data_IF_787674427523
#
_entry.id   IF_787674427523
#
_cell.length_a   1.000
_cell.length_b   1.000
_cell.length_c   1.000
_cell.angle_alpha   90.00
_cell.angle_beta   90.00
_cell.angle_gamma   90.00
#
_symmetry.space_group_name_H-M   'P 1'
#
loop_
_entity.id
_entity.type
_entity.pdbx_description
1 polymer ?
#
# COMPACT_ATOMS: atom_id res chain seq x y z
N UNK A 1 23.78 -47.35 -4.21
CA UNK A 1 24.10 -46.09 -5.47
C UNK A 1 25.76 -45.30 -4.29
N UNK A 2 26.13 -44.65 -5.75
CA UNK A 2 27.77 -44.28 -5.12
C UNK A 2 27.51 -43.10 -5.28
N UNK A 3 27.99 -42.09 -4.46
CA UNK A 3 27.89 -40.55 -4.51
C UNK A 3 29.63 -40.31 -5.29
N UNK A 4 29.12 -39.37 -6.58
CA UNK A 4 31.08 -38.85 -7.25
C UNK A 4 30.62 -37.66 -7.49
N UNK A 5 31.81 -36.91 -7.31
CA UNK A 5 31.69 -35.54 -8.22
C UNK A 5 31.35 -36.08 -9.77
N UNK A 6 30.78 -34.82 -10.29
CA UNK A 6 30.48 -34.78 -12.04
C UNK A 6 31.10 -34.56 -12.43
N UNK A 7 31.32 -35.05 -13.66
CA UNK A 7 32.76 -34.88 -14.69
C UNK A 7 32.85 -33.41 -15.27
N UNK A 8 33.93 -33.49 -15.19
CA UNK A 8 34.14 -31.45 -15.52
C UNK A 8 33.54 -31.27 -16.48
N UNK A 9 32.25 -30.12 -16.42
CA UNK A 9 31.65 -29.74 -17.68
C UNK A 9 30.17 -29.95 -17.63
N UNK A 10 30.12 -31.08 -16.18
CA UNK A 10 28.56 -31.64 -16.64
C UNK A 10 27.92 -30.91 -15.04
N UNK A 11 28.31 -29.95 -14.37
CA UNK A 11 28.25 -29.52 -13.05
C UNK A 11 27.01 -28.68 -13.43
N UNK A 12 25.59 -28.98 -12.17
CA UNK A 12 24.29 -27.77 -12.65
C UNK A 12 24.51 -26.46 -11.32
N UNK A 13 24.49 -25.69 -11.80
CA UNK A 13 24.56 -24.45 -10.70
C UNK A 13 23.65 -24.02 -10.40
N UNK A 14 22.29 -24.69 -10.78
CA UNK A 14 20.98 -24.27 -10.25
C UNK A 14 20.57 -25.13 -9.19
N UNK A 15 21.16 -26.04 -9.06
CA UNK A 15 21.05 -27.16 -7.97
C UNK A 15 22.35 -27.12 -6.63
N UNK A 16 21.76 -26.67 -5.44
CA UNK A 16 22.86 -26.97 -4.18
C UNK A 16 24.00 -28.15 -4.53
N UNK A 17 23.38 -29.03 -4.57
CA UNK A 17 24.44 -30.37 -4.40
C UNK A 17 24.48 -30.62 -5.97
N UNK A 18 24.91 -29.72 -6.95
CA UNK A 18 25.26 -29.74 -8.48
C UNK A 18 26.38 -29.82 -9.27
N UNK A 19 27.37 -29.92 -8.07
CA UNK A 19 28.91 -30.29 -8.38
C UNK A 19 28.57 -32.04 -8.04
N UNK A 20 28.00 -32.88 -7.15
CA UNK A 20 27.74 -34.41 -7.17
C UNK A 20 27.06 -34.71 -7.46
N UNK A 21 26.76 -36.63 -8.09
CA UNK A 21 25.81 -37.24 -8.62
C UNK A 21 25.74 -38.51 -7.69
N UNK A 22 24.68 -39.34 -7.95
CA UNK A 22 24.42 -40.30 -7.11
C UNK A 22 24.60 -41.17 -8.52
N UNK A 23 25.77 -42.32 -8.43
CA UNK A 23 26.01 -43.50 -9.85
C UNK A 23 25.09 -44.57 -9.20
N UNK A 24 23.69 -44.86 -9.68
CA UNK A 24 23.06 -45.82 -9.48
C UNK A 24 23.24 -47.29 -9.70
N UNK A 25 23.42 -48.19 -9.36
CA UNK A 25 23.80 -49.38 -9.54
C UNK A 25 22.26 -50.30 -9.59
N UNK A 26 21.41 -49.88 -8.50
CA UNK A 26 20.15 -50.36 -8.52
C UNK A 26 19.20 -49.25 -8.15
N UNK A 27 17.57 -49.66 -8.49
CA UNK A 27 16.52 -48.95 -8.09
C UNK A 27 15.55 -49.51 -7.92
N UNK A 28 15.40 -49.06 -6.96
CA UNK A 28 13.97 -49.88 -6.30
C UNK A 28 12.92 -48.75 -6.37
N UNK A 29 11.87 -49.16 -6.79
CA UNK A 29 10.53 -47.94 -7.19
C UNK A 29 9.75 -48.52 -5.83
N UNK A 30 9.47 -47.49 -4.80
CA UNK A 30 8.85 -47.75 -3.34
C UNK A 30 7.12 -47.67 -3.60
N UNK A 31 7.08 -46.78 -4.18
CA UNK A 31 5.80 -46.06 -4.63
C UNK A 31 5.53 -45.42 -6.15
N UNK A 32 5.15 -46.40 -7.21
CA UNK A 32 4.86 -45.32 -8.44
C UNK A 32 3.86 -44.29 -8.28
N UNK A 33 3.89 -42.98 -8.85
CA UNK A 33 3.07 -41.59 -8.81
C UNK A 33 2.97 -41.29 -10.60
N UNK A 34 1.27 -41.24 -9.91
CA UNK A 34 0.93 -40.22 -11.27
C UNK A 34 1.62 -39.09 -11.66
N UNK A 35 1.84 -38.45 -13.15
CA UNK A 35 2.22 -37.04 -13.51
C UNK A 35 1.49 -35.88 -12.12
N UNK A 36 2.13 -35.16 -12.14
CA UNK A 36 1.55 -33.70 -11.41
C UNK A 36 0.69 -33.26 -12.42
N UNK A 37 0.00 -32.26 -12.26
CA UNK A 37 -1.23 -31.54 -12.92
C UNK A 37 0.09 -30.43 -13.23
N UNK A 38 0.98 -30.19 -12.88
CA UNK A 38 1.93 -29.03 -12.88
C UNK A 38 2.99 -28.73 -12.32
N UNK A 39 4.27 -28.57 -13.17
CA UNK A 39 5.32 -28.02 -12.22
C UNK A 39 5.45 -27.49 -11.10
N UNK A 40 6.61 -27.80 -9.82
CA UNK A 40 6.06 -27.41 -8.71
C UNK A 40 7.21 -26.08 -8.90
N UNK A 41 7.54 -25.57 -10.03
CA UNK A 41 8.47 -24.48 -10.11
C UNK A 41 8.12 -23.75 -11.25
N UNK A 42 6.79 -23.66 -11.59
CA UNK A 42 6.11 -23.14 -12.64
C UNK A 42 5.12 -21.73 -11.74
N UNK A 43 5.95 -20.71 -11.76
CA UNK A 43 5.10 -19.40 -11.33
C UNK A 43 3.83 -18.44 -11.91
N UNK A 44 3.24 -19.24 -13.25
CA UNK A 44 2.47 -18.65 -14.09
C UNK A 44 1.23 -19.43 -14.19
N UNK A 45 0.74 -19.89 -12.92
CA UNK A 45 -0.24 -21.35 -12.86
C UNK A 45 -0.97 -20.18 -12.74
N UNK A 46 -2.53 -20.44 -13.13
CA UNK A 46 -4.09 -19.91 -12.53
C UNK A 46 -4.31 -20.09 -10.91
N UNK A 47 -5.09 -19.00 -10.73
CA UNK A 47 -5.57 -19.39 -9.09
C UNK A 47 -6.62 -20.61 -9.19
N UNK A 48 -6.85 -20.96 -9.94
CA UNK A 48 -8.06 -21.83 -10.38
C UNK A 48 -7.12 -23.66 -9.94
N UNK A 49 -6.33 -23.25 -11.53
CA UNK A 49 -5.32 -24.63 -10.90
C UNK A 49 -4.87 -24.57 -9.54
N UNK A 50 -4.36 -23.59 -9.22
CA UNK A 50 -3.55 -23.78 -7.54
C UNK A 50 -4.56 -24.01 -6.67
N UNK A 51 -5.57 -23.56 -6.08
CA UNK A 51 -6.89 -24.25 -5.44
C UNK A 51 -7.55 -25.27 -5.76
N UNK A 52 -7.51 -26.10 -7.08
CA UNK A 52 -8.08 -27.40 -6.62
C UNK A 52 -6.77 -28.24 -6.65
N UNK A 53 -5.41 -28.21 -6.95
CA UNK A 53 -4.43 -28.55 -6.15
C UNK A 53 -3.82 -28.42 -4.88
N UNK A 54 -4.60 -27.63 -4.13
CA UNK A 54 -3.74 -27.08 -3.46
C UNK A 54 -2.67 -27.73 -1.88
N UNK A 55 -2.77 -28.99 -2.37
CA UNK A 55 -1.40 -29.66 -1.81
C UNK A 55 -0.28 -29.71 -2.15
N UNK A 56 -0.47 -29.67 -3.61
CA UNK A 56 0.74 -29.67 -4.69
C UNK A 56 1.44 -28.24 -5.07
N UNK A 57 0.19 -27.15 -4.50
CA UNK A 57 0.53 -25.72 -4.58
C UNK A 57 1.27 -25.46 -3.75
N UNK A 58 0.95 -25.59 -2.38
CA UNK A 58 1.81 -25.65 -0.63
C UNK A 58 3.33 -26.55 -1.37
N UNK A 59 3.09 -26.87 -2.23
CA UNK A 59 4.98 -27.57 -2.01
C UNK A 59 5.83 -26.65 -2.68
N UNK A 60 5.52 -25.66 -3.69
CA UNK A 60 6.22 -24.67 -4.49
C UNK A 60 7.13 -24.11 -3.69
N UNK A 61 7.89 -23.47 -3.82
CA UNK A 61 9.21 -22.43 -3.49
C UNK A 61 8.34 -21.34 -2.78
N UNK A 62 7.61 -20.70 -3.51
CA UNK A 62 7.32 -19.17 -3.25
C UNK A 62 5.92 -19.73 -1.96
N UNK A 63 5.38 -20.79 -2.14
CA UNK A 63 4.13 -20.83 -1.06
C UNK A 63 5.04 -20.91 0.19
N UNK A 64 5.69 -21.99 0.06
CA UNK A 64 6.66 -22.66 1.10
C UNK A 64 7.51 -21.20 1.86
N UNK A 65 7.96 -20.39 1.05
CA UNK A 65 8.69 -19.25 1.10
C UNK A 65 7.57 -18.06 2.14
N UNK A 66 6.23 -17.82 1.66
CA UNK A 66 5.10 -17.25 2.24
C UNK A 66 4.65 -17.51 3.50
N UNK A 67 4.68 -18.67 3.21
CA UNK A 67 4.05 -19.44 4.92
C UNK A 67 5.14 -19.76 6.02
N UNK A 68 6.67 -19.52 5.87
CA UNK A 68 7.60 -19.48 6.56
C UNK A 68 7.57 -17.71 7.11
N UNK A 69 7.23 -17.27 6.17
CA UNK A 69 7.67 -15.31 5.97
C UNK A 69 6.47 -14.88 7.39
N UNK A 70 5.22 -15.58 7.06
CA UNK A 70 3.80 -15.26 7.86
C UNK A 70 4.23 -15.67 9.30
N UNK A 71 5.09 -17.08 9.36
CA UNK A 71 5.47 -17.59 10.70
C UNK A 71 5.94 -16.31 11.37
N UNK A 72 7.04 -16.16 10.64
CA UNK A 72 8.54 -15.51 11.23
C UNK A 72 7.88 -14.36 11.87
N UNK A 73 6.75 -13.70 10.87
CA UNK A 73 6.13 -12.42 11.68
C UNK A 73 5.67 -12.52 12.15
N UNK A 74 4.68 -13.73 13.15
CA UNK A 74 3.51 -14.32 13.63
C UNK A 74 4.78 -14.16 15.48
N UNK A 75 5.56 -14.95 15.22
CA UNK A 75 6.82 -15.38 16.61
C UNK A 75 7.37 -13.98 16.59
N UNK A 76 7.82 -12.79 15.75
CA UNK A 76 8.45 -12.16 16.34
C UNK A 76 7.94 -10.77 17.16
N UNK A 77 6.34 -10.77 16.43
CA UNK A 77 5.04 -10.00 16.79
C UNK A 77 4.68 -10.58 18.37
N UNK A 78 4.83 -11.55 18.77
CA UNK A 78 4.73 -12.44 20.07
C UNK A 78 6.20 -12.16 20.93
N UNK A 79 7.06 -12.22 20.59
CA UNK A 79 8.53 -11.82 20.93
C UNK A 79 8.19 -10.06 21.68
N UNK A 80 8.00 -9.58 20.97
CA UNK A 80 8.44 -8.33 21.19
C UNK A 80 7.26 -7.50 22.05
N UNK A 81 5.65 -7.57 21.89
CA UNK A 81 4.77 -8.03 22.82
C UNK A 81 5.13 -8.50 24.36
N UNK A 82 5.71 -9.68 24.24
CA UNK A 82 5.66 -10.12 25.63
C UNK A 82 7.13 -9.66 26.19
N UNK A 83 8.01 -9.03 25.62
CA UNK A 83 9.17 -8.45 26.01
C UNK A 83 8.37 -6.44 26.97
N UNK A 84 7.25 -6.54 26.07
CA UNK A 84 6.77 -5.31 26.59
C UNK A 84 5.20 -5.15 27.67
N UNK A 85 5.25 -6.25 28.12
CA UNK A 85 4.50 -6.77 29.25
C UNK A 85 3.11 -7.11 28.72
N UNK A 86 3.01 -7.84 27.53
CA UNK A 86 2.01 -7.55 26.98
C UNK A 86 1.49 -9.47 27.15
N UNK A 87 0.09 -9.71 27.49
CA UNK A 87 -0.42 -10.95 28.29
C UNK A 87 -1.39 -11.60 26.88
N UNK A 88 -0.52 -12.77 25.74
CA UNK A 88 -1.60 -13.46 25.00
C UNK A 88 -2.99 -13.95 25.27
N UNK A 89 -3.90 -13.74 25.52
CA UNK A 89 -5.08 -14.52 25.88
C UNK A 89 -6.35 -14.83 24.63
N UNK A 90 -6.27 -16.01 24.95
CA UNK A 90 -7.75 -16.38 24.07
C UNK A 90 -9.21 -16.25 24.12
N UNK A 91 -9.65 -15.91 22.94
CA UNK A 91 -11.11 -15.38 23.61
C UNK A 91 -11.94 -16.48 23.09
N UNK A 92 -12.94 -16.43 23.20
CA UNK A 92 -14.13 -17.51 22.57
C UNK A 92 -14.54 -17.05 20.90
N UNK A 93 -14.59 -17.96 20.33
CA UNK A 93 -15.23 -18.02 18.41
C UNK A 93 -16.07 -18.31 18.42
N UNK A 94 -17.23 -19.16 19.45
CA UNK A 94 -18.56 -19.15 19.71
C UNK A 94 -19.31 -18.13 20.02
N UNK A 95 -19.54 -16.78 19.85
CA UNK A 95 -20.07 -15.70 20.60
C UNK A 95 -21.28 -15.46 20.28
N UNK A 96 -21.80 -14.33 21.10
CA UNK A 96 -23.32 -13.73 20.64
C UNK A 96 -23.08 -12.41 19.45
N UNK A 97 -23.57 -12.33 18.81
CA UNK A 97 -23.91 -11.16 17.79
C UNK A 97 -23.28 -9.92 18.08
N UNK A 98 -22.63 -9.26 17.48
CA UNK A 98 -22.38 -7.64 18.20
C UNK A 98 -22.08 -7.03 16.76
N UNK A 99 -22.89 -5.89 17.08
CA UNK A 99 -23.30 -4.63 15.76
C UNK A 99 -21.36 -3.77 15.92
N UNK A 100 -20.41 -4.59 15.10
CA UNK A 100 -19.16 -4.39 14.53
C UNK A 100 -19.02 -3.31 13.29
N UNK A 101 -20.45 -3.82 12.68
CA UNK A 101 -20.24 -3.28 11.47
C UNK A 101 -20.15 -3.73 10.07
N UNK A 102 -19.89 -4.88 10.11
CA UNK A 102 -20.12 -5.74 8.90
C UNK A 102 -21.28 -6.89 9.53
N UNK A 103 -21.77 -7.74 8.66
CA UNK A 103 -22.37 -8.91 9.01
C UNK A 103 -21.90 -9.65 9.39
N UNK A 104 -22.84 -11.09 10.29
CA UNK A 104 -22.02 -11.70 11.58
C UNK A 104 -22.10 -13.62 10.03
N UNK A 105 -21.08 -13.99 10.21
CA UNK A 105 -21.69 -15.81 10.25
C UNK A 105 -22.26 -16.40 11.39
N UNK A 106 -23.56 -16.79 10.88
CA UNK A 106 -24.44 -17.46 12.22
C UNK A 106 -23.64 -18.96 12.02
N UNK A 107 -23.47 -19.66 13.38
CA UNK A 107 -23.85 -20.93 13.82
C UNK A 107 -24.91 -21.39 14.36
N UNK A 108 -25.42 -22.23 13.52
CA UNK A 108 -26.89 -22.69 14.16
C UNK A 108 -26.32 -23.78 15.46
N UNK A 109 -27.34 -23.29 16.59
CA UNK A 109 -27.09 -24.21 17.73
C UNK A 109 -27.73 -25.30 17.44
N UNK A 110 -27.13 -26.81 18.29
CA UNK A 110 -28.05 -27.39 17.69
C UNK A 110 -28.84 -28.08 18.95
N UNK A 111 -27.77 -27.50 20.09
CA UNK A 111 -28.45 -27.60 21.80
C UNK A 111 -29.79 -26.59 21.95
N UNK A 112 -29.71 -25.63 21.33
CA UNK A 112 -30.88 -25.00 21.50
C UNK A 112 -31.35 -24.45 20.46
N UNK A 113 -32.89 -24.88 20.04
CA UNK A 113 -33.37 -24.89 18.89
C UNK A 113 -34.01 -23.55 18.73
N UNK A 114 -33.60 -23.13 17.41
CA UNK A 114 -33.89 -21.56 16.72
C UNK A 114 -32.53 -20.44 17.08
N UNK A 115 -31.98 -20.91 18.08
CA UNK A 115 -30.60 -20.24 18.31
C UNK A 115 -29.60 -20.05 17.64
N UNK A 116 -28.85 -18.81 17.10
CA UNK A 116 -27.66 -19.03 16.58
C UNK A 116 -26.15 -18.42 17.56
N UNK A 117 -24.85 -19.29 17.52
CA UNK A 117 -23.99 -18.23 17.78
C UNK A 117 -23.32 -17.49 16.83
N UNK A 118 -22.72 -16.05 16.48
CA UNK A 118 -21.83 -15.25 15.53
C UNK A 118 -20.63 -15.92 15.73
N UNK A 119 -20.16 -16.43 14.49
CA UNK A 119 -18.14 -15.87 14.55
C UNK A 119 -17.85 -14.29 14.91
N UNK A 120 -16.64 -14.24 15.34
CA UNK A 120 -16.52 -12.88 15.89
C UNK A 120 -15.75 -12.21 14.91
N UNK A 121 -16.21 -11.20 14.62
CA UNK A 121 -15.50 -9.80 13.60
C UNK A 121 -14.35 -9.61 14.24
N UNK A 122 -14.13 -8.99 15.32
CA UNK A 122 -12.84 -8.71 16.12
C UNK A 122 -13.34 -9.92 17.84
N UNK A 123 -12.56 -9.20 18.47
CA UNK A 123 -12.27 -9.47 19.70
C UNK A 123 -13.32 -8.49 20.70
N UNK A 124 -13.31 -7.51 20.04
CA UNK A 124 -14.04 -6.55 20.64
C UNK A 124 -14.46 -6.50 22.22
N UNK A 125 -15.33 -6.82 22.26
CA UNK A 125 -16.26 -7.50 23.82
C UNK A 125 -15.44 -8.04 24.86
N UNK A 126 -14.62 -8.60 24.27
CA UNK A 126 -14.03 -9.81 25.11
C UNK A 126 -12.56 -8.81 25.87
N UNK A 127 -11.40 -8.36 24.61
CA UNK A 127 -10.40 -7.22 25.22
C UNK A 127 -11.20 -6.07 25.76
N UNK A 128 -12.20 -5.08 25.72
CA UNK A 128 -12.92 -4.54 26.91
C UNK A 128 -13.21 -4.67 27.97
N UNK A 129 -13.67 -6.32 28.18
CA UNK A 129 -14.08 -7.15 29.59
C UNK A 129 -12.67 -7.23 29.97
N UNK A 130 -11.46 -7.24 29.24
CA UNK A 130 -10.15 -8.01 29.60
C UNK A 130 -9.67 -6.91 30.58
N UNK A 131 -9.62 -5.87 29.90
CA UNK A 131 -9.13 -4.22 30.45
C UNK A 131 -9.73 -4.10 31.89
N UNK A 132 -11.43 -4.22 31.55
CA UNK A 132 -11.93 -3.79 32.80
C UNK A 132 -11.77 -4.98 34.17
N UNK A 133 -11.28 -5.99 33.96
CA UNK A 133 -10.88 -7.07 34.80
C UNK A 133 -9.18 -6.74 35.43
N UNK A 134 -8.63 -5.60 34.51
CA UNK A 134 -7.60 -5.55 35.37
C UNK A 134 -6.38 -5.87 34.58
N UNK A 135 -6.55 -6.41 33.14
CA UNK A 135 -5.89 -6.68 32.31
C UNK A 135 -5.00 -5.43 31.23
N UNK A 136 -4.18 -4.69 31.25
CA UNK A 136 -3.99 -3.34 30.95
C UNK A 136 -3.27 -3.82 30.17
N UNK A 137 -2.68 -4.95 29.31
CA UNK A 137 -1.79 -5.43 28.45
C UNK A 137 -2.05 -6.23 27.59
N UNK A 138 -3.17 -6.48 26.67
CA UNK A 138 -3.52 -7.58 25.88
C UNK A 138 -3.33 -7.89 24.84
N UNK A 139 -2.43 -9.08 24.23
CA UNK A 139 -3.15 -9.27 22.80
C UNK A 139 -3.52 -10.27 22.52
N UNK A 140 -3.65 -10.72 20.92
CA UNK A 140 -4.22 -12.24 20.57
C UNK A 140 -3.72 -11.76 18.89
N UNK A 141 -3.36 -13.20 18.33
CA UNK A 141 -3.12 -12.99 16.73
C UNK A 141 -4.28 -14.33 16.60
N UNK A 142 -5.42 -13.48 16.16
CA UNK A 142 -7.03 -14.14 16.15
C UNK A 142 -7.22 -14.50 14.93
N UNK A 143 -8.22 -15.27 14.94
CA UNK A 143 -9.10 -15.60 13.71
C UNK A 143 -10.53 -14.66 13.32
N UNK A 144 -10.62 -13.46 12.57
CA UNK A 144 -11.36 -12.69 12.54
C UNK A 144 -12.51 -13.19 11.08
N UNK A 145 -13.76 -12.95 11.29
CA UNK A 145 -14.67 -13.21 10.27
C UNK A 145 -15.59 -12.35 9.81
N UNK A 146 -15.79 -11.69 8.86
CA UNK A 146 -17.00 -10.53 8.20
C UNK A 146 -17.50 -11.40 7.19
N UNK A 147 -18.76 -10.78 6.64
CA UNK A 147 -19.55 -11.58 5.70
C UNK A 147 -20.13 -10.37 4.87
N UNK A 148 -18.55 -9.71 4.14
CA UNK A 148 -18.65 -8.64 3.44
C UNK A 148 -18.49 -8.85 1.78
N UNK A 149 -18.49 -7.85 0.95
CA UNK A 149 -17.96 -8.21 -0.06
C UNK A 149 -16.28 -8.13 -0.63
N UNK A 150 -16.15 -8.96 -1.05
CA UNK A 150 -14.88 -9.06 -1.52
C UNK A 150 -14.25 -8.34 -1.95
N UNK A 151 -12.96 -8.17 -2.00
CA UNK A 151 -11.75 -6.71 -2.57
C UNK A 151 -10.57 -7.42 -2.62
N UNK A 152 -9.65 -7.06 -3.49
CA UNK A 152 -8.19 -7.53 -3.25
C UNK A 152 -7.74 -7.77 -2.23
N UNK A 153 -7.91 -7.24 -1.29
CA UNK A 153 -6.90 -7.37 0.08
C UNK A 153 -8.42 -7.74 1.08
N UNK A 154 -9.12 -7.62 0.72
CA UNK A 154 -10.17 -8.72 1.83
C UNK A 154 -10.96 -9.89 1.83
N UNK A 155 -11.00 -10.68 2.56
CA UNK A 155 -11.31 -11.90 2.77
C UNK A 155 -12.05 -12.00 3.61
N UNK A 156 -13.53 -13.03 3.40
CA UNK A 156 -14.40 -13.07 4.69
C UNK A 156 -13.76 -13.68 6.12
N UNK A 157 -12.96 -14.59 5.88
CA UNK A 157 -12.08 -14.84 7.37
C UNK A 157 -10.13 -14.70 6.78
N UNK A 158 -9.98 -13.86 8.07
CA UNK A 158 -8.70 -13.00 8.36
C UNK A 158 -7.59 -13.36 9.53
N UNK A 159 -6.93 -13.12 9.41
CA UNK A 159 -6.14 -13.06 11.04
C UNK A 159 -5.63 -11.64 11.56
N UNK A 160 -5.96 -11.07 12.40
CA UNK A 160 -5.63 -10.06 13.14
C UNK A 160 -4.61 -9.98 13.93
N UNK A 161 -3.39 -9.22 14.29
CA UNK A 161 -3.12 -8.72 15.72
C UNK A 161 -3.59 -8.18 16.28
N UNK A 162 -4.65 -8.35 17.37
CA UNK A 162 -5.41 -7.22 17.89
C UNK A 162 -4.91 -7.18 19.19
N UNK A 163 -4.51 -5.78 19.63
CA UNK A 163 -4.13 -5.17 20.42
C UNK A 163 -4.80 -4.79 21.62
N UNK A 164 -5.17 -4.29 22.87
CA UNK A 164 -5.48 -3.20 23.64
C UNK A 164 -4.80 -3.01 24.84
N UNK A 165 -4.76 -2.04 25.35
CA UNK A 165 -4.21 -1.02 26.44
C UNK A 165 -4.71 -0.31 27.67
N UNK A 166 -4.70 -0.47 28.69
CA UNK A 166 -5.38 0.87 29.52
C UNK A 166 -4.12 1.87 29.63
N UNK A 167 -4.16 3.37 30.04
CA UNK A 167 -3.49 3.94 30.96
C UNK A 167 -2.40 4.76 30.02
N UNK A 168 -2.40 4.58 28.49
CA UNK A 168 -1.38 4.47 27.34
C UNK A 168 -1.78 6.17 26.69
N UNK A 169 -1.10 7.18 26.58
CA UNK A 169 -0.87 8.01 25.79
C UNK A 169 -1.06 7.54 24.00
N UNK A 170 -1.52 8.38 23.12
CA UNK A 170 -1.31 7.90 21.81
C UNK A 170 -0.32 8.13 21.14
N UNK A 171 1.18 8.94 21.95
CA UNK A 171 2.12 9.09 21.43
C UNK A 171 3.24 7.72 21.99
N UNK A 172 2.61 7.50 23.59
CA UNK A 172 3.32 5.90 24.06
C UNK A 172 3.07 4.60 23.19
N UNK A 173 1.74 4.84 22.61
CA UNK A 173 0.93 3.38 21.83
C UNK A 173 1.55 3.89 20.49
N UNK A 174 1.46 4.60 19.82
CA UNK A 174 2.62 5.17 18.37
C UNK A 174 4.05 4.38 18.42
N UNK A 175 4.66 4.80 19.26
CA UNK A 175 6.03 4.82 19.86
C UNK A 175 6.32 3.36 20.10
N UNK A 176 5.33 2.36 20.50
CA UNK A 176 6.02 0.80 21.05
C UNK A 176 4.99 0.30 19.45
N UNK A 177 4.44 0.81 19.05
CA UNK A 177 4.00 0.30 17.23
C UNK A 177 4.87 0.15 16.80
N UNK A 178 5.53 1.43 16.54
CA UNK A 178 6.44 1.92 15.58
C UNK A 178 7.75 1.25 15.87
N UNK A 179 8.39 0.95 17.32
CA UNK A 179 9.05 -0.41 17.81
C UNK A 179 8.70 -1.46 16.83
N UNK A 180 7.65 -1.79 17.29
CA UNK A 180 7.18 -3.18 17.00
C UNK A 180 7.43 -3.51 15.54
N UNK A 181 6.90 -2.39 14.45
CA UNK A 181 6.90 -2.47 13.29
C UNK A 181 8.50 -3.06 13.00
N UNK A 182 9.44 -2.18 13.41
CA UNK A 182 10.63 -1.93 13.34
C UNK A 182 11.53 -3.37 13.31
N UNK A 183 11.05 -3.79 14.56
CA UNK A 183 11.55 -5.23 14.54
C UNK A 183 11.61 -6.14 14.13
N UNK A 184 9.63 -6.31 13.60
CA UNK A 184 9.31 -7.14 13.15
C UNK A 184 9.90 -7.16 11.48
N UNK A 185 10.18 -5.86 11.14
CA UNK A 185 11.14 -6.19 9.69
C UNK A 185 12.65 -6.34 9.73
N UNK A 186 13.24 -6.11 10.61
CA UNK A 186 14.53 -6.58 10.69
C UNK A 186 14.74 -7.92 11.19
N UNK A 187 14.14 -8.69 11.73
CA UNK A 187 13.92 -10.11 12.07
C UNK A 187 13.33 -10.86 10.96
N UNK A 188 11.98 -10.65 10.78
CA UNK A 188 11.82 -11.64 9.83
C UNK A 188 11.78 -11.25 8.33
N UNK A 189 12.49 -10.06 7.58
CA UNK A 189 13.10 -10.20 6.72
C UNK A 189 14.36 -9.19 6.25
N UNK A 190 15.36 -8.73 7.47
CA UNK A 190 16.18 -8.21 7.49
C UNK A 190 16.54 -6.50 6.76
N UNK A 191 15.29 -6.09 6.94
CA UNK A 191 15.15 -4.49 6.97
C UNK A 191 15.40 -3.65 7.57
N UNK A 192 16.10 -2.76 8.19
CA UNK A 192 16.13 -1.76 9.09
C UNK A 192 15.21 -0.57 8.42
N UNK A 193 14.17 -0.84 9.06
CA UNK A 193 13.06 0.50 8.29
C UNK A 193 13.84 2.09 9.53
N UNK A 194 13.98 3.18 8.76
CA UNK A 194 14.10 4.54 9.95
C UNK A 194 13.40 5.13 10.54
N UNK A 195 13.31 5.62 11.29
CA UNK A 195 11.56 6.33 12.32
C UNK A 195 10.71 7.05 11.28
N UNK A 196 9.40 6.76 11.60
CA UNK A 196 8.44 7.26 10.73
C UNK A 196 8.33 8.59 11.17
N UNK A 197 8.28 8.91 10.26
CA UNK A 197 7.80 10.84 9.98
C UNK A 197 6.02 10.96 10.73
N UNK A 198 5.99 12.17 11.46
CA UNK A 198 4.94 12.37 11.45
C UNK A 198 4.17 13.18 11.18
N UNK A 199 3.09 13.31 10.30
CA UNK A 199 2.24 14.16 9.34
C UNK A 199 1.08 14.26 10.11
N UNK A 200 0.14 15.22 9.98
CA UNK A 200 -0.88 15.75 10.25
C UNK A 200 -2.02 15.44 8.93
N UNK A 201 -2.63 14.89 9.12
CA UNK A 201 -3.91 14.35 8.08
C UNK A 201 -4.15 15.65 6.67
N UNK A 202 -4.06 17.04 7.56
CA UNK A 202 -4.39 18.06 6.94
C UNK A 202 -3.51 18.17 5.79
N UNK A 203 -2.27 18.08 5.95
CA UNK A 203 -0.65 18.33 5.56
C UNK A 203 -0.96 17.00 4.29
N UNK A 204 -1.16 15.86 4.52
CA UNK A 204 -1.18 14.06 4.01
C UNK A 204 -2.19 14.70 2.31
N UNK A 205 -3.01 15.51 2.89
CA UNK A 205 -4.23 15.38 1.85
C UNK A 205 -3.51 17.41 1.28
N UNK A 206 -3.22 18.20 1.50
CA UNK A 206 -2.57 19.26 1.04
C UNK A 206 -1.41 19.15 0.07
N UNK A 207 -0.70 17.92 0.94
CA UNK A 207 0.23 17.70 0.07
C UNK A 207 0.63 16.53 -0.99
N UNK A 208 -0.59 15.18 -0.92
CA UNK A 208 -0.74 14.57 -1.78
C UNK A 208 -1.37 14.26 -1.89
N UNK A 209 -2.78 14.48 -1.40
CA UNK A 209 -4.09 14.18 -1.51
C UNK A 209 -4.38 12.68 -1.79
N UNK A 210 -3.98 12.48 -0.43
CA UNK A 210 -4.12 11.25 0.31
C UNK A 210 -3.87 10.96 2.04
N UNK A 211 -4.65 10.44 2.71
CA UNK A 211 -4.32 10.15 4.07
C UNK A 211 -3.13 8.72 4.37
N UNK A 212 -2.67 8.37 3.23
CA UNK A 212 -1.72 7.11 2.95
C UNK A 212 -0.95 7.57 1.93
N UNK A 213 -0.30 8.81 1.99
CA UNK A 213 0.71 9.09 0.87
C UNK A 213 1.88 8.04 0.74
N UNK A 214 2.42 7.59 -0.34
CA UNK A 214 3.71 6.82 -0.78
C UNK A 214 4.20 7.88 -0.88
N UNK A 215 5.05 7.89 -0.06
CA UNK A 215 6.44 9.00 0.23
C UNK A 215 7.52 8.44 -0.55
N UNK A 216 7.60 7.14 -1.13
CA UNK A 216 8.67 7.10 -1.74
C UNK A 216 8.98 7.96 -2.92
N UNK A 217 7.88 8.36 -3.22
CA UNK A 217 7.70 9.38 -4.64
C UNK A 217 7.97 10.77 -4.15
N UNK A 218 9.00 11.58 -4.80
CA UNK A 218 9.29 12.49 -4.54
C UNK A 218 8.74 13.88 -5.17
N UNK A 219 7.80 13.59 -5.45
CA UNK A 219 6.41 14.97 -5.65
C UNK A 219 5.37 14.92 -4.58
N UNK A 220 5.10 16.30 -4.75
CA UNK A 220 4.40 16.80 -3.79
C UNK A 220 2.89 17.93 -4.59
N UNK A 221 2.07 18.18 -4.38
CA UNK A 221 1.08 19.01 -4.95
C UNK A 221 1.60 20.31 -4.60
N UNK A 222 1.62 21.50 -5.32
CA UNK A 222 1.72 22.78 -4.99
C UNK A 222 0.30 23.55 -4.93
N UNK A 223 0.08 23.97 -4.14
CA UNK A 223 -1.62 24.72 -3.70
C UNK A 223 -1.33 26.23 -4.19
N UNK A 224 -2.24 26.58 -5.75
CA UNK A 224 -2.68 27.39 -6.15
C UNK A 224 -4.05 28.11 -5.65
N UNK A 225 -4.62 27.31 -5.30
CA UNK A 225 -6.23 27.85 -5.24
C UNK A 225 -6.22 29.54 -5.27
N UNK A 226 -5.68 30.58 -4.31
CA UNK A 226 -5.60 31.62 -4.26
C UNK A 226 -5.21 32.00 -5.59
N UNK A 227 -4.39 31.73 -6.14
CA UNK A 227 -3.72 32.17 -7.35
C UNK A 227 -4.20 32.74 -8.60
N UNK A 228 -5.56 31.37 -8.68
CA UNK A 228 -6.55 31.02 -9.63
C UNK A 228 -7.85 31.90 -9.59
N UNK A 229 -8.29 32.24 -8.99
CA UNK A 229 -9.80 33.31 -8.79
C UNK A 229 -9.72 34.13 -9.85
N UNK A 230 -8.95 35.13 -10.30
CA UNK A 230 -8.76 36.15 -10.98
C UNK A 230 -8.47 35.77 -12.55
N UNK A 231 -8.24 35.21 -12.80
CA UNK A 231 -7.45 34.25 -14.05
C UNK A 231 -8.88 34.23 -15.15
N UNK A 232 -8.95 34.41 -16.56
CA UNK A 232 -9.74 34.62 -17.56
C UNK A 232 -10.13 33.33 -17.41
N UNK A 233 -9.15 32.19 -17.55
CA UNK A 233 -9.48 30.80 -17.70
C UNK A 233 -11.00 29.84 -16.57
N UNK A 234 -11.77 29.92 -16.92
CA UNK A 234 -12.97 29.59 -16.02
C UNK A 234 -12.52 28.24 -15.52
N UNK A 235 -12.02 26.82 -16.06
CA UNK A 235 -11.53 25.47 -15.41
C UNK A 235 -10.66 26.17 -14.59
N UNK A 236 -9.93 27.15 -13.98
CA UNK A 236 -9.42 27.65 -12.81
C UNK A 236 -9.88 28.51 -12.36
N UNK A 237 -10.39 29.56 -12.82
CA UNK A 237 -11.05 30.51 -11.73
C UNK A 237 -12.42 29.80 -11.24
N UNK A 238 -13.36 28.81 -11.40
CA UNK A 238 -14.79 28.24 -11.39
C UNK A 238 -14.53 27.72 -10.10
N UNK A 239 -13.48 26.49 -10.38
CA UNK A 239 -13.00 26.11 -8.71
C UNK A 239 -12.66 27.05 -7.96
N UNK A 240 -11.73 27.86 -7.86
CA UNK A 240 -11.51 28.48 -7.26
C UNK A 240 -11.49 29.37 -6.49
N UNK A 241 -13.13 30.22 -6.88
CA UNK A 241 -13.96 30.46 -6.31
C UNK A 241 -15.13 29.93 -5.76
N UNK A 242 -15.24 28.54 -5.87
CA UNK A 242 -16.66 27.48 -5.35
C UNK A 242 -16.09 27.07 -4.34
N UNK A 243 -17.53 26.80 -3.56
CA UNK A 243 -16.46 26.11 -1.99
C UNK A 243 -16.33 24.91 -2.03
N UNK A 244 -15.28 24.28 -1.40
CA UNK A 244 -14.87 22.91 -1.53
C UNK A 244 -14.03 22.83 -2.64
N UNK A 245 -13.64 23.80 -3.89
CA UNK A 245 -13.16 23.76 -5.29
C UNK A 245 -11.83 23.74 -4.67
N UNK A 246 -10.68 23.64 -5.01
CA UNK A 246 -9.55 23.19 -5.31
C UNK A 246 -8.22 23.62 -6.82
N UNK A 247 -7.34 23.99 -6.67
CA UNK A 247 -6.43 24.13 -7.31
C UNK A 247 -5.37 23.51 -7.15
N UNK A 248 -5.10 22.66 -7.97
CA UNK A 248 -3.54 22.53 -7.79
C UNK A 248 -2.23 21.78 -8.34
N UNK A 249 -1.28 22.20 -8.60
CA UNK A 249 -0.18 22.07 -9.16
C UNK A 249 1.17 20.82 -8.91
N UNK A 250 1.12 19.90 -9.79
CA UNK A 250 1.99 18.53 -9.61
C UNK A 250 3.12 18.70 -10.57
N UNK A 251 4.46 19.67 -10.12
CA UNK A 251 5.79 19.24 -10.92
C UNK A 251 6.02 18.41 -11.15
N UNK A 252 6.98 18.02 -12.34
CA UNK A 252 7.32 16.76 -12.52
C UNK A 252 8.67 17.11 -13.56
N UNK A 253 9.87 17.33 -12.69
CA UNK A 253 10.99 17.85 -13.07
C UNK A 253 11.34 16.59 -13.88
N UNK A 254 12.13 17.48 -15.34
CA UNK A 254 12.66 16.72 -16.49
C UNK A 254 11.30 16.56 -17.48
N UNK A 255 9.86 16.57 -16.72
CA UNK A 255 8.90 16.02 -17.63
C UNK A 255 8.38 16.85 -19.14
N UNK A 256 9.47 17.66 -19.68
CA UNK A 256 9.19 18.99 -20.24
C UNK A 256 9.50 17.81 -22.40
N UNK A 257 9.94 16.10 -21.64
CA UNK A 257 10.40 15.60 -22.50
C UNK A 257 9.22 14.60 -22.95
N UNK A 258 8.34 14.49 -21.83
CA UNK A 258 7.20 13.81 -22.52
C UNK A 258 6.42 14.36 -23.71
N UNK A 259 6.51 13.40 -24.59
CA UNK A 259 5.66 13.33 -25.76
C UNK A 259 3.86 13.86 -25.50
N UNK A 260 3.35 14.26 -26.13
CA UNK A 260 2.14 14.89 -26.63
C UNK A 260 1.37 13.30 -26.59
N UNK A 261 1.22 12.32 -26.90
CA UNK A 261 1.01 11.27 -26.33
C UNK A 261 0.62 10.75 -25.22
N UNK A 262 1.48 10.66 -24.57
CA UNK A 262 1.93 10.32 -23.12
C UNK A 262 1.26 11.26 -22.24
N UNK A 263 1.47 12.92 -22.54
CA UNK A 263 0.84 13.71 -21.71
C UNK A 263 -1.05 13.57 -21.82
N UNK A 264 -1.22 13.26 -22.79
CA UNK A 264 -2.66 12.79 -23.34
C UNK A 264 -3.16 11.56 -22.30
N UNK A 265 -2.42 10.69 -22.80
CA UNK A 265 -2.66 9.39 -21.78
C UNK A 265 -2.64 9.71 -20.20
N UNK A 266 -2.07 10.55 -19.60
CA UNK A 266 -2.27 11.14 -18.42
C UNK A 266 -3.79 11.88 -18.20
N UNK A 267 -4.03 12.33 -19.33
CA UNK A 267 -4.96 13.27 -18.93
C UNK A 267 -6.69 11.96 -18.91
N UNK A 268 -6.77 11.11 -19.87
CA UNK A 268 -7.16 9.87 -19.67
C UNK A 268 -7.78 9.16 -18.45
N UNK A 269 -6.08 8.66 -17.74
CA UNK A 269 -5.65 8.33 -17.01
C UNK A 269 -6.96 9.07 -15.96
N UNK A 270 -6.34 10.21 -15.33
CA UNK A 270 -7.20 11.14 -13.97
C UNK A 270 -8.84 11.58 -14.37
N UNK A 271 -9.42 10.98 -15.57
CA UNK A 271 -10.44 10.93 -15.54
C UNK A 271 -11.50 9.78 -15.05
N UNK A 272 -10.75 8.60 -14.77
CA UNK A 272 -11.47 7.41 -14.01
C UNK A 272 -11.76 7.95 -12.41
N UNK A 273 -10.88 8.72 -12.12
CA UNK A 273 -11.22 9.54 -10.51
C UNK A 273 -12.48 11.14 -10.63
N UNK A 274 -13.10 11.06 -12.30
CA UNK A 274 -13.79 11.93 -12.53
C UNK A 274 -13.49 13.16 -12.54
N UNK A 275 -11.98 14.03 -13.02
CA UNK A 275 -11.65 14.68 -13.56
C UNK A 275 -12.11 15.12 -15.43
N UNK A 276 -12.00 16.67 -15.22
CA UNK A 276 -12.28 16.61 -16.46
C UNK A 276 -12.26 16.84 -17.63
N UNK A 277 -10.61 16.73 -17.17
CA UNK A 277 -9.29 17.26 -18.06
C UNK A 277 -7.91 17.41 -17.12
N UNK A 278 -6.86 17.18 -18.14
CA UNK A 278 -5.51 17.32 -16.69
C UNK A 278 -4.97 18.52 -18.02
N UNK A 279 -4.78 19.60 -17.41
CA UNK A 279 -4.14 21.20 -18.09
C UNK A 279 -2.54 20.92 -17.12
N UNK A 280 -1.99 21.32 -18.30
CA UNK A 280 -0.17 21.08 -18.03
C UNK A 280 0.49 22.39 -19.01
N UNK A 281 1.73 22.72 -18.28
CA UNK A 281 2.37 23.29 -18.92
C UNK A 281 3.68 22.86 -18.87
N UNK A 282 4.81 22.95 -20.25
CA UNK A 282 5.78 22.24 -20.76
C UNK A 282 6.70 23.74 -19.95
N UNK A 283 7.79 24.24 -19.45
CA UNK A 283 8.42 25.18 -18.74
C UNK A 283 9.99 25.23 -20.11
N UNK A 284 10.79 25.40 -20.61
CA UNK A 284 11.32 25.60 -21.54
C UNK A 284 12.27 26.77 -21.19
N UNK A 285 12.17 27.83 -21.04
CA UNK A 285 12.96 28.95 -19.75
C UNK A 285 12.04 29.45 -19.35
N UNK A 286 12.73 29.23 -17.70
CA UNK A 286 11.87 30.11 -16.75
C UNK A 286 12.25 31.62 -16.23
N UNK A 287 13.10 32.02 -16.96
CA UNK A 287 13.99 33.64 -17.29
C UNK A 287 12.95 34.08 -18.18
N UNK A 288 12.29 33.89 -19.03
CA UNK A 288 11.85 34.07 -20.43
C UNK A 288 10.41 34.43 -19.91
N UNK A 289 9.73 34.12 -18.30
CA UNK A 289 7.87 34.35 -18.12
C UNK A 289 7.31 33.40 -19.29
N UNK A 290 6.35 34.13 -19.28
CA UNK A 290 5.65 33.90 -20.05
C UNK A 290 5.98 32.96 -21.46
N UNK A 291 7.03 33.95 -22.31
CA UNK A 291 7.50 33.51 -24.05
C UNK A 291 8.03 31.83 -23.65
N UNK A 292 8.45 31.66 -22.49
CA UNK A 292 9.66 30.44 -22.01
C UNK A 292 8.87 29.16 -21.61
N UNK A 293 7.19 29.68 -21.92
CA UNK A 293 6.11 28.62 -21.62
C UNK A 293 5.75 27.75 -22.60
N UNK A 294 5.28 26.61 -22.53
CA UNK A 294 4.45 25.94 -23.88
C UNK A 294 3.42 25.18 -23.12
N UNK A 295 2.09 25.39 -23.38
CA UNK A 295 0.56 25.66 -23.34
C UNK A 295 -0.41 26.06 -23.75
N UNK A 296 -1.82 25.39 -24.18
CA UNK A 296 -2.29 26.06 -24.89
C UNK A 296 -3.48 26.65 -23.58
N UNK A 297 -2.92 27.02 -22.48
CA UNK A 297 -4.18 27.79 -21.37
C UNK A 297 -2.73 28.65 -20.99
N UNK A 298 -1.72 28.92 -21.07
CA UNK A 298 -0.84 30.17 -20.84
C UNK A 298 -1.33 31.64 -21.29
N UNK A 299 -2.10 30.91 -22.73
CA UNK A 299 -2.77 32.39 -22.86
C UNK A 299 -3.99 32.88 -22.20
N UNK A 300 -4.52 32.52 -21.25
CA UNK A 300 -5.72 32.69 -20.26
C UNK A 300 -4.95 33.27 -19.34
N UNK A 301 -3.93 32.80 -18.26
CA UNK A 301 -3.28 33.41 -17.64
C UNK A 301 -2.40 34.90 -17.13
N UNK A 302 -2.78 35.80 -16.41
CA UNK A 302 -1.64 36.81 -16.50
C UNK A 302 -0.83 36.35 -16.06
N UNK A 303 0.07 37.46 -15.95
CA UNK A 303 1.46 37.49 -16.07
C UNK A 303 1.95 37.22 -14.34
N UNK A 304 0.85 38.42 -13.52
CA UNK A 304 1.32 37.37 -11.90
C UNK A 304 1.14 35.86 -11.57
N UNK A 305 0.23 35.63 -12.11
CA UNK A 305 -0.26 33.55 -12.14
C UNK A 305 0.83 33.43 -12.33
N UNK A 306 1.02 33.64 -13.79
CA UNK A 306 2.52 32.67 -14.30
C UNK A 306 3.67 32.98 -13.55
N UNK A 307 3.82 33.99 -12.59
CA UNK A 307 5.49 34.11 -12.07
C UNK A 307 4.91 33.45 -10.43
N UNK A 308 3.79 32.96 -9.78
CA UNK A 308 3.14 32.61 -8.84
C UNK A 308 3.38 31.03 -8.93
N UNK A 309 2.67 30.65 -10.00
CA UNK A 309 3.10 29.33 -10.40
C UNK A 309 4.16 28.75 -10.50
N UNK A 310 5.15 29.84 -11.31
CA UNK A 310 6.76 29.15 -11.51
C UNK A 310 7.12 29.16 -10.52
N UNK A 311 7.41 30.47 -9.41
CA UNK A 311 8.11 30.33 -8.02
C UNK A 311 7.21 29.25 -6.99
N UNK A 312 6.20 29.10 -6.77
CA UNK A 312 5.38 28.05 -6.06
C UNK A 312 5.88 26.71 -6.07
N UNK A 313 5.91 26.14 -7.61
CA UNK A 313 6.38 25.05 -7.92
C UNK A 313 7.62 24.81 -7.96
N UNK A 314 8.53 25.70 -8.21
CA UNK A 314 10.11 26.01 -7.68
C UNK A 314 10.55 24.93 -9.36
N UNK A 315 9.85 25.47 -10.25
CA UNK A 315 9.69 24.99 -11.67
C UNK A 315 11.25 24.94 -12.28
N UNK A 316 11.71 24.04 -13.00
CA UNK A 316 13.18 25.03 -13.22
C UNK A 316 12.83 24.06 -15.43
N UNK A 317 14.02 24.64 -15.86
CA UNK A 317 13.56 24.41 -17.44
C UNK A 317 13.95 22.95 -17.45
N UNK A 318 13.23 22.26 -18.69
CA UNK A 318 13.05 21.50 -19.04
C UNK A 318 11.77 20.35 -18.11
N UNK A 319 11.04 21.06 -16.88
CA UNK A 319 10.09 20.40 -16.33
C UNK A 319 8.53 20.41 -16.77
N UNK A 320 7.88 19.76 -16.67
CA UNK A 320 6.58 20.26 -16.58
C UNK A 320 5.66 20.24 -15.65
N UNK A 321 4.48 20.65 -15.55
CA UNK A 321 3.49 21.04 -14.40
C UNK A 321 2.19 20.95 -15.39
N UNK A 322 1.63 19.67 -14.07
CA UNK A 322 -0.35 19.16 -14.38
C UNK A 322 -0.69 20.50 -13.58
N UNK A 323 -1.55 19.98 -13.34
CA UNK A 323 -2.83 20.98 -12.84
C UNK A 323 -4.05 20.12 -12.80
N UNK A 324 -4.46 20.31 -11.29
CA UNK A 324 -6.04 19.65 -11.20
C UNK A 324 -7.18 20.81 -10.92
N UNK A 325 -8.03 20.82 -11.44
CA UNK A 325 -8.62 21.91 -10.66
C UNK A 325 -10.66 21.16 -10.72
N UNK A 326 -10.79 21.27 -9.82
CA UNK A 326 -12.14 20.81 -9.61
C UNK A 326 -12.45 21.20 -8.23
N UNK A 327 -13.70 20.30 -7.66
CA UNK A 327 -14.29 19.65 -6.16
C UNK A 327 -12.41 19.08 -5.70
N UNK A 328 -12.47 19.91 -4.54
CA UNK A 328 -11.25 19.31 -4.02
C UNK A 328 -11.20 17.59 -4.19
N UNK A 329 -11.75 17.04 -3.80
CA UNK A 329 -12.05 15.31 -3.72
C UNK A 329 -11.37 15.19 -4.98
N UNK A 330 -11.76 15.87 -5.88
CA UNK A 330 -11.32 15.33 -7.67
C UNK A 330 -10.45 15.88 -7.88
N UNK A 331 -9.62 16.86 -7.34
CA UNK A 331 -8.37 16.91 -7.69
C UNK A 331 -7.11 16.11 -7.06
N UNK A 332 -7.68 15.85 -5.50
CA UNK A 332 -6.95 15.42 -4.66
C UNK A 332 -6.71 13.36 -5.45
N UNK A 333 -7.74 12.95 -5.43
CA UNK A 333 -7.66 11.06 -5.81
C UNK A 333 -7.04 11.64 -7.37
N UNK A 334 -7.48 12.63 -8.13
CA UNK A 334 -6.93 12.26 -9.98
C UNK A 334 -5.43 12.68 -9.95
N UNK A 335 -5.12 13.87 -9.23
CA UNK A 335 -3.61 14.17 -9.04
C UNK A 335 -2.84 13.57 -8.19
N UNK A 336 -3.39 12.98 -6.87
CA UNK A 336 -2.41 11.98 -5.79
C UNK A 336 -2.65 10.71 -6.91
N UNK A 337 -3.56 10.01 -7.23
CA UNK A 337 -3.18 8.69 -8.30
C UNK A 337 -1.98 9.52 -9.87
N UNK A 338 -2.27 10.29 -10.35
CA UNK A 338 -1.11 10.44 -11.20
C UNK A 338 0.35 10.63 -11.01
N UNK A 339 0.30 11.54 -9.56
CA UNK A 339 1.66 11.14 -9.03
C UNK A 339 2.59 10.11 -8.62
N UNK A 340 1.56 9.15 -7.88
CA UNK A 340 2.07 8.16 -7.73
C UNK A 340 2.25 7.17 -9.28
N UNK A 341 1.49 7.13 -10.19
CA UNK A 341 1.44 6.60 -11.10
C UNK A 341 3.09 6.79 -12.04
N UNK A 342 3.07 8.42 -12.26
CA UNK A 342 4.26 8.68 -12.80
C UNK A 342 5.60 8.65 -12.14
N UNK A 343 5.38 8.51 -10.86
CA UNK A 343 6.54 8.29 -9.75
C UNK A 343 7.50 6.92 -10.02
N UNK A 344 6.25 5.75 -10.35
CA UNK A 344 6.65 4.49 -10.51
C UNK A 344 6.85 3.63 -11.93
N UNK A 345 6.59 4.64 -12.98
CA UNK A 345 6.84 5.15 -14.24
C UNK A 345 8.42 4.48 -14.44
N UNK A 346 8.40 4.20 -15.60
CA UNK A 346 10.10 3.94 -16.49
C UNK A 346 10.29 5.43 -16.37
N UNK A 347 9.78 6.09 -16.72
CA UNK A 347 10.06 7.54 -16.61
C UNK A 347 10.60 8.01 -14.98
N UNK A 348 9.91 7.61 -14.40
CA UNK A 348 10.01 7.99 -12.92
C UNK A 348 11.05 7.22 -11.86
N UNK A 349 11.49 6.06 -12.43
CA UNK A 349 12.70 5.77 -12.43
C UNK A 349 13.78 6.42 -12.43
N UNK A 350 13.87 6.18 -14.28
CA UNK A 350 14.82 7.18 -14.49
C UNK A 350 15.71 8.30 -14.10
N UNK A 351 14.18 8.83 -13.96
CA UNK A 351 14.61 10.62 -13.43
C UNK A 351 14.53 10.49 -12.07
N UNK A 352 14.64 9.24 -11.12
CA UNK A 352 15.23 9.33 -9.82
C UNK A 352 13.79 9.95 -8.94
N UNK A 353 12.33 10.14 -9.97
CA UNK A 353 11.34 10.49 -9.14
C UNK A 353 10.84 9.18 -7.71
N UNK A 354 11.02 8.00 -7.54
CA UNK A 354 11.02 7.92 -6.77
C UNK A 354 12.16 6.55 -5.99
N UNK A 355 12.43 6.49 -4.73
CA UNK A 355 13.32 6.10 -3.98
C UNK A 355 13.41 5.08 -2.72
N UNK A 356 13.65 4.03 -2.94
CA UNK A 356 13.40 3.05 -1.46
C UNK A 356 12.89 1.90 -2.04
N UNK A 357 12.69 1.28 -0.71
CA UNK A 357 11.02 -0.20 -0.88
C UNK A 357 10.39 0.32 0.40
N UNK A 358 10.38 1.19 0.82
CA UNK A 358 9.69 1.52 2.41
C UNK A 358 10.14 2.45 2.97
N UNK A 359 9.00 3.36 2.69
CA UNK A 359 8.95 5.14 3.55
C UNK A 359 7.39 4.75 4.28
N UNK A 360 7.84 4.06 5.76
CA UNK A 360 6.60 4.09 6.40
C UNK A 360 6.49 5.79 7.38
N UNK A 361 5.35 6.09 7.34
CA UNK A 361 4.77 7.53 8.30
C UNK A 361 3.55 7.05 9.17
N UNK A 362 3.69 8.13 10.06
CA UNK A 362 2.43 8.22 10.74
C UNK A 362 2.02 9.32 10.73
N UNK A 363 -0.03 8.95 10.16
CA UNK A 363 -1.02 9.55 9.67
C UNK A 363 -1.56 10.49 10.96
N UNK A 364 -1.19 11.50 11.63
CA UNK A 364 -2.44 12.11 12.83
C UNK A 364 -3.54 13.20 12.17
N UNK A 365 -3.78 13.23 13.54
CA UNK A 365 -4.74 15.07 13.91
C UNK A 365 -5.93 14.45 12.53
N UNK A 366 -7.00 13.09 12.57
CA UNK A 366 -7.69 12.84 11.66
C UNK A 366 -9.09 13.74 11.66
N UNK A 367 -9.71 14.34 10.88
CA UNK A 367 -10.75 14.91 11.75
C UNK A 367 -11.89 13.78 12.24
N UNK A 368 -12.72 13.90 13.02
CA UNK A 368 -13.89 12.84 13.68
C UNK A 368 -15.08 13.38 12.61
N UNK A 369 -14.95 14.15 12.35
CA UNK A 369 -16.54 14.94 11.25
C UNK A 369 -16.43 15.35 9.80
#
# INVERSE_FOLDING_TARGET
>A
GKVRARPAGTENANLVSGRIEVLAHELEVLNPSVTPPFQLDDENLSETTRLTHRVLDLRRPTMQKNLRLRYRVAIEVRKFLDEQGFIDIETPMLTKSTPEGARDYLVPSRVHDGMFFALPQSPQLFKQLLMVAGFDRYYQITKCFRDEDLRADRQPEFTQIDIETSFLTEEEIRTMFEGMIRSTFTHAIGVELPAFPVMKYADAMRLYGSDKPDLRVKLAFTELTDVMKDVDFKVFSGPANAVGGRVAALRIPGGGEMSRGEIDGYGEFVKIYGAKGLAWIKVNDVAKGREGLQSPIVKNLHDKAIAEVLARTGAANGDLIFFGADKAKVVNDGIGALRVKIGHSEFGKTKGLAHGDWEPLWVVDFPMF
#
